data_IF_177690896990
#
_entry.id   IF_177690896990
#
_cell.length_a   1.000
_cell.length_b   1.000
_cell.length_c   1.000
_cell.angle_alpha   90.00
_cell.angle_beta   90.00
_cell.angle_gamma   90.00
#
_symmetry.space_group_name_H-M   'P 1'
#
loop_
_entity.id
_entity.type
_entity.pdbx_description
1 polymer ?
#
# COMPACT_ATOMS: atom_id res chain seq x y z
N UNK A 1 -24.74 3.66 -0.74
CA UNK A 1 -23.68 4.38 0.35
C UNK A 1 -22.79 3.67 0.84
N UNK A 2 -21.53 3.20 1.24
CA UNK A 2 -20.89 1.66 1.35
C UNK A 2 -19.70 2.55 2.15
N UNK A 3 -19.18 1.90 3.39
CA UNK A 3 -18.18 1.91 4.20
C UNK A 3 -17.45 0.85 3.87
N UNK A 4 -16.14 0.80 3.85
CA UNK A 4 -15.28 -0.54 3.59
C UNK A 4 -14.36 0.23 4.73
N UNK A 5 -13.46 -1.04 5.37
CA UNK A 5 -12.42 -1.15 5.88
C UNK A 5 -11.29 -1.40 6.00
N UNK A 6 -10.16 -1.87 5.44
CA UNK A 6 -8.83 -2.50 5.26
C UNK A 6 -8.41 -2.91 6.47
N UNK A 7 -8.49 -4.67 6.58
CA UNK A 7 -8.34 -5.05 7.85
C UNK A 7 -6.50 -5.12 7.62
N UNK A 8 -6.44 -4.87 8.97
CA UNK A 8 -5.29 -5.06 9.63
C UNK A 8 -3.84 -4.35 8.56
N UNK A 9 -4.55 -3.87 7.74
CA UNK A 9 -3.64 -2.67 6.89
C UNK A 9 -2.38 -2.86 7.03
N UNK A 10 -1.58 -2.56 7.86
CA UNK A 10 0.20 -2.27 7.66
C UNK A 10 0.64 -3.83 8.14
N UNK A 11 0.27 -4.36 8.67
CA UNK A 11 0.35 -6.21 9.00
C UNK A 11 0.03 -6.32 7.57
N UNK A 12 -0.85 -6.14 6.59
CA UNK A 12 -1.20 -7.13 5.70
C UNK A 12 -0.33 -6.14 4.17
N UNK A 13 0.42 -5.32 4.60
CA UNK A 13 1.19 -4.85 3.35
C UNK A 13 2.20 -5.87 2.58
N UNK A 14 1.93 -5.93 1.42
CA UNK A 14 2.76 -7.29 0.80
C UNK A 14 4.48 -6.19 0.27
N UNK A 15 5.18 -5.84 1.44
CA UNK A 15 6.94 -5.60 1.57
C UNK A 15 7.21 -5.80 0.15
N UNK A 16 7.56 -6.72 -0.64
CA UNK A 16 8.15 -6.94 -1.57
C UNK A 16 7.28 -6.00 -2.80
N UNK A 17 6.78 -6.59 -3.00
CA UNK A 17 5.51 -6.20 -4.26
C UNK A 17 5.70 -4.38 -3.86
N UNK A 18 5.56 -3.58 -2.35
CA UNK A 18 5.53 -2.30 -2.66
C UNK A 18 7.25 -2.04 -2.61
N UNK A 19 8.22 -2.51 -2.71
CA UNK A 19 9.22 -2.26 -2.88
C UNK A 19 9.83 -1.78 -4.70
N UNK A 20 8.73 -3.27 -5.25
CA UNK A 20 8.98 -3.08 -6.98
C UNK A 20 8.04 -1.29 -7.50
N UNK A 21 6.81 -1.29 -6.62
CA UNK A 21 6.46 0.06 -6.84
C UNK A 21 6.88 0.86 -6.59
N UNK A 22 7.66 0.94 -5.44
CA UNK A 22 8.35 2.37 -5.29
C UNK A 22 9.29 2.60 -6.22
N UNK A 23 10.10 1.10 -6.36
CA UNK A 23 11.46 1.65 -7.66
C UNK A 23 10.97 2.12 -8.75
N UNK A 24 9.84 1.71 -9.51
CA UNK A 24 9.05 2.22 -10.43
C UNK A 24 8.91 3.49 -10.52
N UNK A 25 8.25 3.99 -9.31
CA UNK A 25 7.62 5.12 -9.03
C UNK A 25 8.81 6.54 -9.33
N UNK A 26 10.18 5.73 -8.70
CA UNK A 26 11.42 6.04 -7.90
C UNK A 26 11.86 6.49 -9.64
N UNK A 27 12.37 5.53 -10.68
CA UNK A 27 12.59 5.36 -11.97
C UNK A 27 12.11 6.27 -12.74
N UNK A 28 10.49 6.61 -12.90
CA UNK A 28 9.94 7.44 -13.57
C UNK A 28 10.16 8.61 -12.76
N UNK A 29 10.75 9.18 -11.65
CA UNK A 29 10.58 10.77 -11.02
C UNK A 29 11.52 11.62 -11.73
N UNK A 30 11.53 12.30 -13.08
CA UNK A 30 12.32 12.78 -13.51
C UNK A 30 13.40 14.06 -12.88
N UNK A 31 12.68 14.28 -11.85
CA UNK A 31 12.89 15.43 -10.61
C UNK A 31 13.81 15.16 -9.64
N UNK A 32 13.66 13.47 -9.48
CA UNK A 32 14.16 13.02 -8.67
C UNK A 32 15.86 13.58 -7.99
N UNK A 33 16.52 13.84 -8.81
CA UNK A 33 18.27 14.18 -8.61
C UNK A 33 18.30 15.15 -8.54
N UNK A 34 17.09 16.59 -8.33
CA UNK A 34 17.42 17.76 -7.72
C UNK A 34 16.81 17.76 -6.43
N UNK A 35 16.01 16.35 -5.96
CA UNK A 35 15.27 16.85 -4.10
C UNK A 35 16.90 15.57 -3.84
N UNK A 36 17.84 14.66 -4.42
CA UNK A 36 18.77 13.98 -4.00
C UNK A 36 20.00 13.17 -4.84
N UNK A 37 20.63 13.12 -3.83
CA UNK A 37 22.30 12.21 -4.66
C UNK A 37 21.91 10.58 -5.26
N UNK A 38 21.03 10.28 -3.38
CA UNK A 38 20.37 8.47 -4.27
C UNK A 38 19.76 8.49 -5.19
N UNK A 39 20.51 7.51 -5.75
CA UNK A 39 19.82 6.63 -6.97
C UNK A 39 18.32 6.03 -6.24
N UNK A 40 17.40 5.23 -7.63
CA UNK A 40 16.02 4.52 -7.25
C UNK A 40 16.87 3.65 -6.39
N UNK A 41 17.93 2.72 -7.03
CA UNK A 41 18.21 1.45 -6.47
C UNK A 41 18.63 1.75 -4.92
N UNK A 42 19.19 2.80 -4.52
CA UNK A 42 20.21 3.11 -3.12
C UNK A 42 18.75 3.72 -1.94
N UNK A 43 17.77 4.05 -2.85
CA UNK A 43 16.88 4.43 -2.18
C UNK A 43 15.72 3.38 -1.42
N UNK A 44 15.77 2.40 -2.73
CA UNK A 44 14.22 1.44 -2.28
C UNK A 44 15.65 0.25 -1.28
N UNK A 45 17.21 -0.32 -1.54
CA UNK A 45 17.68 -0.68 -0.69
C UNK A 45 17.52 -0.44 0.89
N UNK A 46 17.52 0.99 0.74
CA UNK A 46 17.04 1.91 2.64
C UNK A 46 16.31 1.30 2.89
N UNK A 47 15.43 1.12 2.11
CA UNK A 47 13.62 0.96 2.36
C UNK A 47 13.08 -0.50 3.09
N UNK A 48 14.61 -1.27 1.96
CA UNK A 48 13.51 -2.79 2.17
C UNK A 48 14.67 -3.35 3.03
N UNK A 49 15.88 -2.50 4.21
CA UNK A 49 16.30 -2.76 4.74
C UNK A 49 15.78 -2.39 6.16
N UNK A 50 14.93 -1.20 6.35
CA UNK A 50 14.29 -0.87 7.16
C UNK A 50 13.31 -1.57 7.44
N UNK A 51 12.46 -2.20 6.19
CA UNK A 51 11.27 -3.06 6.63
C UNK A 51 11.41 -4.25 6.72
N UNK A 52 12.09 -5.18 6.25
CA UNK A 52 12.81 -6.37 6.20
C UNK A 52 13.93 -6.75 7.26
N UNK A 53 15.14 -5.88 6.90
CA UNK A 53 16.43 -6.48 7.77
C UNK A 53 16.54 -6.06 9.05
N UNK A 54 16.11 -5.18 9.14
CA UNK A 54 16.00 -4.10 10.14
C UNK A 54 15.05 -3.89 11.38
N UNK A 55 14.07 -4.68 11.09
CA UNK A 55 12.86 -4.63 11.31
C UNK A 55 12.81 -5.84 12.81
N UNK A 56 13.30 -5.59 13.96
CA UNK A 56 13.20 -5.94 15.47
C UNK A 56 12.62 -5.11 16.00
N UNK A 57 11.83 -5.75 17.41
CA UNK A 57 10.93 -5.36 18.35
C UNK A 57 11.20 -6.57 19.68
N UNK A 58 11.53 -5.71 20.59
CA UNK A 58 11.57 -6.18 21.90
C UNK A 58 10.17 -6.23 22.66
N UNK A 59 10.06 -7.84 22.81
CA UNK A 59 8.75 -8.17 23.93
C UNK A 59 9.05 -8.92 24.91
N UNK A 60 8.65 -9.02 26.34
CA UNK A 60 9.18 -9.91 27.45
C UNK A 60 10.32 -9.99 27.68
N UNK A 61 11.65 -9.07 27.31
CA UNK A 61 12.67 -9.47 27.21
C UNK A 61 13.52 -9.73 25.85
N UNK A 62 12.69 -10.66 25.36
CA UNK A 62 13.24 -10.98 23.69
C UNK A 62 13.13 -9.96 23.06
N UNK A 63 13.71 -10.54 21.62
CA UNK A 63 14.56 -9.79 20.98
C UNK A 63 13.17 -10.92 19.30
N UNK A 64 12.27 -10.23 18.68
CA UNK A 64 12.09 -10.40 17.78
C UNK A 64 11.59 -9.79 16.35
N UNK A 65 11.88 -10.59 15.31
CA UNK A 65 11.63 -9.71 13.97
C UNK A 65 10.20 -10.12 13.44
N UNK A 66 10.05 -8.72 12.82
CA UNK A 66 8.52 -9.04 12.21
C UNK A 66 8.71 -9.52 10.50
N UNK A 67 8.10 -10.50 10.41
CA UNK A 67 8.35 -11.30 9.26
C UNK A 67 7.45 -10.15 8.18
N UNK A 68 6.38 -10.22 7.77
CA UNK A 68 5.57 -9.55 7.08
C UNK A 68 4.83 -8.17 7.38
N UNK A 69 4.72 -7.64 6.57
CA UNK A 69 3.73 -6.47 6.80
C UNK A 69 4.73 -5.03 7.13
N UNK A 70 4.11 -3.81 6.84
CA UNK A 70 4.77 -2.62 7.66
C UNK A 70 4.56 -2.91 8.45
N UNK A 71 6.02 -2.23 9.85
CA UNK A 71 5.81 -2.15 10.85
C UNK A 71 4.99 -0.94 11.44
N UNK A 72 4.01 -0.71 12.73
CA UNK A 72 3.24 0.11 13.35
C UNK A 72 4.53 0.91 14.18
N UNK A 73 4.16 1.98 14.07
CA UNK A 73 5.09 2.63 14.57
C UNK A 73 6.58 3.37 13.55
N UNK A 74 6.78 2.60 12.33
CA UNK A 74 7.50 3.42 11.85
C UNK A 74 7.65 4.12 11.05
N UNK A 75 8.23 4.75 10.86
CA UNK A 75 7.94 6.41 9.86
C UNK A 75 7.54 5.99 8.62
N UNK A 76 8.40 5.06 8.06
CA UNK A 76 8.19 4.36 6.44
C UNK A 76 6.84 3.99 6.57
N UNK A 77 5.85 3.21 7.50
CA UNK A 77 4.81 2.42 7.34
C UNK A 77 3.58 2.98 6.57
N UNK A 78 3.23 4.37 7.22
CA UNK A 78 2.58 5.18 7.03
C UNK A 78 2.26 5.50 5.25
N UNK A 79 3.97 5.85 4.69
CA UNK A 79 3.97 5.74 3.22
C UNK A 79 4.05 5.22 2.60
N UNK A 80 4.46 3.54 2.74
CA UNK A 80 4.37 2.31 2.33
C UNK A 80 3.21 2.02 1.54
N UNK A 81 2.44 2.18 3.14
CA UNK A 81 0.64 1.47 3.09
C UNK A 81 0.17 2.21 2.02
N UNK A 82 0.11 3.54 2.30
CA UNK A 82 -0.20 4.71 1.16
C UNK A 82 -0.06 4.35 -0.21
N UNK A 83 0.98 4.10 -0.52
CA UNK A 83 2.21 3.47 -1.82
C UNK A 83 1.09 2.25 -2.01
N UNK A 84 1.27 1.65 -1.82
CA UNK A 84 0.57 -0.25 -2.14
C UNK A 84 -0.90 -0.02 -2.29
N UNK A 85 -1.78 0.77 -1.30
CA UNK A 85 -3.23 0.59 -1.47
C UNK A 85 -3.63 1.77 -2.54
N UNK A 86 -2.92 2.75 -3.20
CA UNK A 86 -2.96 3.87 -4.37
C UNK A 86 -2.77 3.01 -5.57
N UNK A 87 -1.63 1.98 -5.40
CA UNK A 87 -1.55 1.21 -6.58
C UNK A 87 -2.59 0.11 -6.40
N UNK A 88 -3.16 -0.49 -6.07
CA UNK A 88 -4.59 -1.25 -5.98
C UNK A 88 -5.56 -0.89 -6.23
N UNK A 89 -5.63 0.64 -5.86
CA UNK A 89 -6.68 1.53 -6.58
C UNK A 89 -6.79 1.65 -7.82
N UNK A 90 -5.43 2.02 -8.57
CA UNK A 90 -5.44 2.31 -9.71
C UNK A 90 -5.50 0.88 -10.66
N UNK A 91 -5.14 -0.02 -10.00
CA UNK A 91 -5.24 -1.34 -10.67
C UNK A 91 -6.85 -1.48 -10.51
N UNK A 92 -7.31 -1.60 -9.56
CA UNK A 92 -8.96 -1.63 -9.35
C UNK A 92 -9.66 -1.00 -10.70
N UNK A 93 -9.41 0.00 -10.90
CA UNK A 93 -10.57 1.31 -11.09
C UNK A 93 -9.81 1.79 -12.64
N UNK A 94 -8.88 1.36 -13.04
CA UNK A 94 -8.22 1.28 -14.39
C UNK A 94 -9.24 1.22 -15.58
N UNK A 95 -9.49 2.47 -16.43
CA UNK A 95 -10.03 2.31 -17.79
C UNK A 95 -11.43 3.03 -17.65
N UNK A 96 -11.81 3.68 -19.05
CA UNK A 96 -13.14 4.17 -18.71
C UNK A 96 -14.33 3.92 -18.62
N UNK A 97 -14.19 2.41 -18.73
CA UNK A 97 -15.30 1.67 -18.82
C UNK A 97 -15.53 0.42 -17.65
N UNK A 98 -14.70 0.82 -16.88
CA UNK A 98 -14.31 -0.42 -16.02
C UNK A 98 -15.85 -0.22 -14.98
N UNK A 99 -16.42 -1.44 -14.95
CA UNK A 99 -17.46 -1.77 -14.51
C UNK A 99 -18.00 -1.69 -13.12
N UNK A 100 -16.33 -1.70 -12.40
CA UNK A 100 -16.16 -1.70 -10.94
C UNK A 100 -15.92 -0.48 -10.17
N UNK A 101 -15.38 0.76 -11.40
CA UNK A 101 -15.45 2.12 -10.93
C UNK A 101 -16.53 2.45 -10.37
N UNK A 102 -16.91 3.09 -9.04
CA UNK A 102 -17.35 3.74 -8.25
C UNK A 102 -17.84 5.01 -8.58
N UNK A 103 -18.83 5.51 -8.77
CA UNK A 103 -18.97 6.71 -8.76
C UNK A 103 -18.13 8.22 -7.74
N UNK A 104 -18.08 7.64 -6.49
CA UNK A 104 -17.37 8.08 -6.08
C UNK A 104 -16.01 6.90 -5.02
N UNK A 105 -15.20 7.16 -4.51
CA UNK A 105 -14.20 6.53 -3.61
C UNK A 105 -13.25 7.73 -3.18
N UNK A 106 -13.63 7.69 -1.61
CA UNK A 106 -12.43 8.67 -1.01
C UNK A 106 -12.05 7.50 0.20
N UNK A 107 -10.42 7.45 0.43
CA UNK A 107 -9.74 6.65 1.73
C UNK A 107 -9.20 7.64 2.32
N UNK A 108 -9.37 7.71 3.61
CA UNK A 108 -8.31 7.64 4.86
C UNK A 108 -7.90 7.04 5.53
N UNK A 109 -6.77 6.74 5.09
CA UNK A 109 -5.48 5.44 5.71
C UNK A 109 -6.56 4.01 5.26
N UNK A 110 -7.10 3.40 6.15
CA UNK A 110 -7.85 2.35 6.07
C UNK A 110 -9.32 2.19 5.76
N UNK A 111 -9.54 3.42 6.50
CA UNK A 111 -10.93 3.75 6.43
C UNK A 111 -11.55 4.58 4.67
N UNK A 112 -12.68 4.06 3.99
CA UNK A 112 -13.08 3.50 2.88
C UNK A 112 -14.89 4.18 2.89
N UNK A 113 -14.92 5.21 1.95
CA UNK A 113 -16.31 5.64 1.73
C UNK A 113 -16.60 5.29 0.27
N UNK A 114 -17.65 5.02 -0.24
CA UNK A 114 -17.92 4.94 -1.71
C UNK A 114 -19.39 4.93 -2.02
N UNK A 115 -19.39 5.13 -3.23
CA UNK A 115 -21.10 5.53 -3.84
C UNK A 115 -21.19 4.73 -4.81
N UNK A 116 -21.70 3.23 -4.55
CA UNK A 116 -21.65 2.63 -6.09
C UNK A 116 -22.92 2.24 -6.23
N UNK A 117 -23.64 1.72 -7.16
CA UNK A 117 -24.53 0.90 -7.50
C UNK A 117 -25.24 0.15 -6.41
N UNK A 118 -26.45 0.26 -6.44
CA UNK A 118 -27.30 -0.55 -4.80
C UNK A 118 -27.08 -1.92 -5.55
N UNK A 119 -26.77 -3.07 -4.52
CA UNK A 119 -26.49 -4.20 -5.16
C UNK A 119 -25.67 -4.69 -5.81
N UNK A 120 -24.16 -4.07 -5.61
CA UNK A 120 -23.26 -4.32 -6.22
C UNK A 120 -22.33 -3.85 -4.42
N UNK A 121 -22.18 -3.99 -3.67
CA UNK A 121 -21.21 -3.33 -2.97
C UNK A 121 -20.72 -3.97 -2.35
N UNK A 122 -21.25 -5.98 -2.24
CA UNK A 122 -20.74 -7.08 -2.33
C UNK A 122 -19.45 -7.65 -3.21
N UNK A 123 -19.77 -7.35 -4.52
CA UNK A 123 -19.30 -7.52 -5.60
C UNK A 123 -17.96 -7.08 -5.83
N UNK A 124 -18.18 -5.43 -5.15
CA UNK A 124 -17.19 -4.69 -5.32
C UNK A 124 -16.13 -4.81 -4.28
N UNK A 125 -16.60 -5.15 -2.78
CA UNK A 125 -15.52 -5.80 -2.13
C UNK A 125 -14.96 -7.04 -2.63
N UNK A 126 -15.58 -7.93 -3.49
CA UNK A 126 -14.52 -9.52 -3.90
C UNK A 126 -14.06 -9.24 -4.75
N UNK A 127 -14.09 -8.00 -5.57
CA UNK A 127 -13.42 -7.51 -7.14
C UNK A 127 -12.40 -7.39 -6.23
N UNK A 128 -12.33 -6.01 -5.43
CA UNK A 128 -10.88 -5.37 -4.36
C UNK A 128 -10.12 -6.55 -3.67
N UNK A 129 -11.06 -7.75 -3.35
CA UNK A 129 -9.98 -8.85 -2.65
C UNK A 129 -9.21 -9.81 -3.58
N UNK A 130 -9.77 -10.01 -4.88
CA UNK A 130 -9.23 -10.36 -5.43
C UNK A 130 -8.15 -9.98 -6.05
N UNK A 131 -7.52 -8.45 -6.34
CA UNK A 131 -6.44 -8.12 -7.26
C UNK A 131 -5.48 -8.35 -6.25
N UNK A 132 -5.45 -8.90 -4.87
CA UNK A 132 -4.14 -9.21 -4.16
C UNK A 132 -4.25 -10.10 -2.55
N UNK A 133 -4.83 -11.01 -3.05
CA UNK A 133 -5.50 -12.31 -2.19
C UNK A 133 -4.49 -12.59 -1.47
#
# INVERSE_FOLDING_TARGET
MVSYDVKDLFTSIPIPRTLTILQSLLDSDTSLGERTKLSPFQIVKLVSFCMREGNYFRFQGNFFRQNDGAPMGSPLSPVLAELFVEHLEETAFEGTDNPWAPRLFKRYVDDIFAIVKKGQEEALLEHLNSIFP
#
